data_IF_361665601571
#
_entry.id   IF_361665601571
#
_cell.length_a   1.000
_cell.length_b   1.000
_cell.length_c   1.000
_cell.angle_alpha   90.00
_cell.angle_beta   90.00
_cell.angle_gamma   90.00
#
_symmetry.space_group_name_H-M   'P 1'
#
loop_
_entity.id
_entity.type
_entity.pdbx_description
1 polymer ?
#
# COMPACT_ATOMS: atom_id res chain seq x y z
N UNK A 1 -8.51 -3.82 9.79
CA UNK A 1 -6.82 -3.11 9.08
C UNK A 1 -5.81 -2.81 9.71
N UNK A 2 -5.10 -3.17 8.74
CA UNK A 2 -3.56 -3.19 9.73
C UNK A 2 -2.78 -1.94 9.10
N UNK A 3 -2.46 -0.74 9.75
CA UNK A 3 -1.70 0.10 9.22
C UNK A 3 -0.32 0.53 9.78
N UNK A 4 0.67 0.04 8.56
CA UNK A 4 1.71 0.64 9.24
C UNK A 4 2.63 1.61 8.61
N UNK A 5 3.88 2.05 8.45
CA UNK A 5 4.97 3.06 7.59
C UNK A 5 5.36 1.92 7.26
N UNK A 6 6.77 1.18 7.97
CA UNK A 6 7.39 0.28 7.11
C UNK A 6 8.68 1.13 7.78
N UNK A 7 9.89 -0.06 7.47
CA UNK A 7 11.07 0.15 8.21
C UNK A 7 12.00 -0.44 7.32
N UNK A 8 13.70 0.17 7.40
CA UNK A 8 14.33 -0.49 6.13
C UNK A 8 14.27 -0.10 5.12
N UNK A 9 15.21 -1.05 4.17
CA UNK A 9 14.65 -1.11 2.52
C UNK A 9 13.58 -1.01 2.17
N UNK A 10 12.98 -0.38 0.65
CA UNK A 10 12.00 -0.66 0.12
C UNK A 10 11.66 -2.42 0.03
N UNK A 11 12.76 -3.39 -0.07
CA UNK A 11 12.31 -4.54 -0.20
C UNK A 11 11.84 -4.94 1.21
N UNK A 12 12.78 -4.96 2.26
CA UNK A 12 12.54 -5.51 3.75
C UNK A 12 11.01 -5.04 4.08
N UNK A 13 10.52 -3.26 3.73
CA UNK A 13 9.21 -2.96 4.26
C UNK A 13 8.26 -4.46 3.16
N UNK A 14 8.58 -4.69 1.89
CA UNK A 14 7.81 -5.27 1.25
C UNK A 14 7.49 -6.94 1.27
N UNK A 15 8.75 -7.38 2.08
CA UNK A 15 8.67 -8.61 2.41
C UNK A 15 7.99 -8.86 3.44
N UNK A 16 7.70 -7.88 4.67
CA UNK A 16 7.14 -7.86 5.83
C UNK A 16 5.95 -7.81 5.51
N UNK A 17 5.55 -6.47 4.75
CA UNK A 17 4.22 -6.68 4.29
C UNK A 17 3.70 -8.11 3.84
N UNK A 18 4.35 -8.57 3.21
CA UNK A 18 3.80 -10.16 2.34
C UNK A 18 3.55 -11.05 3.41
N UNK A 19 4.41 -11.10 4.21
CA UNK A 19 4.53 -11.99 5.58
C UNK A 19 3.28 -11.73 6.37
N UNK A 20 2.77 -10.31 6.94
CA UNK A 20 1.66 -10.33 7.61
C UNK A 20 0.95 -10.47 6.79
N UNK A 21 0.25 -10.05 5.15
CA UNK A 21 -0.66 -10.30 4.85
C UNK A 21 -0.77 -12.30 4.38
N UNK A 22 0.48 -13.01 4.24
CA UNK A 22 -0.06 -14.60 4.36
C UNK A 22 -0.16 -15.31 5.34
N UNK A 23 0.24 -14.37 6.76
CA UNK A 23 -0.18 -14.63 8.08
C UNK A 23 -1.98 -15.02 8.80
N UNK A 24 -2.79 -14.50 7.38
CA UNK A 24 -4.08 -14.61 7.63
C UNK A 24 -5.12 -13.89 8.58
N UNK A 25 -3.82 -12.63 9.25
CA UNK A 25 -4.46 -12.21 10.78
C UNK A 25 -5.58 -10.88 10.01
N UNK A 26 -5.16 -10.72 8.93
CA UNK A 26 -5.84 -9.17 8.41
C UNK A 26 -6.30 -9.38 6.78
N UNK A 27 -7.41 -8.86 7.07
CA UNK A 27 -8.07 -8.41 5.76
C UNK A 27 -7.29 -7.17 4.43
N UNK A 28 -6.84 -6.63 5.42
CA UNK A 28 -6.34 -5.11 4.36
C UNK A 28 -5.40 -4.60 5.25
N UNK A 29 -4.16 -4.45 4.66
CA UNK A 29 -2.86 -4.08 5.07
C UNK A 29 -2.70 -2.65 4.63
N UNK A 30 -2.53 -1.45 4.52
CA UNK A 30 -2.04 -0.25 4.40
C UNK A 30 -0.55 -0.10 4.71
N UNK A 31 -0.19 0.40 3.96
CA UNK A 31 1.46 0.76 4.16
C UNK A 31 2.16 1.52 2.94
N UNK A 32 2.88 2.55 3.81
CA UNK A 32 3.78 3.65 3.15
C UNK A 32 5.48 3.40 2.82
N UNK A 33 6.36 4.17 2.97
CA UNK A 33 7.66 3.95 3.12
C UNK A 33 8.05 3.78 1.92
N UNK A 34 7.83 3.23 1.24
CA UNK A 34 8.33 2.92 -0.06
C UNK A 34 8.55 3.87 -1.07
N UNK A 35 7.28 4.61 -0.97
CA UNK A 35 6.98 5.60 -1.45
C UNK A 35 6.47 5.02 -3.40
N UNK A 36 6.42 3.92 -3.72
CA UNK A 36 5.87 3.16 -4.89
C UNK A 36 4.21 2.46 -4.19
N UNK A 37 3.10 2.70 -5.31
CA UNK A 37 2.27 2.30 -5.66
C UNK A 37 2.14 0.68 -5.06
N UNK A 38 1.42 0.37 -4.55
CA UNK A 38 1.35 -1.33 -4.45
C UNK A 38 0.16 -1.54 -4.58
N UNK A 39 -0.80 -2.72 -5.13
CA UNK A 39 -2.38 -2.55 -4.75
C UNK A 39 -1.96 -4.06 -4.97
N UNK A 40 -2.44 -5.14 -4.22
CA UNK A 40 -2.45 -6.47 -4.38
C UNK A 40 -3.13 -7.07 -3.67
N UNK A 41 -3.67 -8.46 -4.18
CA UNK A 41 -4.34 -9.29 -3.40
C UNK A 41 -3.51 -10.45 -2.92
N UNK A 42 -3.02 -10.74 -1.58
CA UNK A 42 -2.37 -11.81 -1.04
C UNK A 42 -3.28 -12.72 -0.13
N UNK A 43 -3.94 -13.71 -0.89
CA UNK A 43 -4.42 -14.42 -0.61
C UNK A 43 -5.98 -13.63 -0.27
N UNK A 44 -6.79 -13.74 1.12
CA UNK A 44 -7.79 -13.02 1.34
C UNK A 44 -7.74 -11.45 1.59
N UNK A 45 -6.19 -11.18 2.00
CA UNK A 45 -5.67 -10.12 1.91
C UNK A 45 -5.40 -8.68 1.14
N UNK A 46 -5.98 -7.54 1.43
CA UNK A 46 -5.50 -6.45 0.47
C UNK A 46 -4.88 -5.91 0.97
N UNK A 47 -3.44 -5.93 0.04
CA UNK A 47 -2.28 -4.80 -0.04
C UNK A 47 -2.79 -3.59 -0.57
N UNK A 48 -2.30 -2.39 0.38
CA UNK A 48 -2.41 -1.08 -0.70
C UNK A 48 -0.84 -0.23 0.01
N UNK A 49 -0.47 0.01 -0.94
CA UNK A 49 0.08 1.28 -1.00
C UNK A 49 -0.06 2.38 -1.70
N UNK A 50 -0.40 3.30 -1.40
CA UNK A 50 -1.00 4.51 -2.03
C UNK A 50 0.10 5.40 -2.74
N UNK A 51 1.19 5.21 -2.57
CA UNK A 51 2.66 5.73 -3.34
C UNK A 51 2.42 6.69 -2.69
N UNK A 52 3.37 8.01 -3.20
CA UNK A 52 3.40 9.54 -2.73
C UNK A 52 3.01 10.54 -3.06
N UNK A 53 2.28 11.24 -2.16
CA UNK A 53 1.69 12.51 -2.48
C UNK A 53 2.46 13.83 -3.35
N UNK A 54 4.03 13.82 -2.33
CA UNK A 54 4.73 14.91 -2.93
C UNK A 54 5.26 14.41 -4.42
N UNK A 55 5.73 13.34 -4.39
CA UNK A 55 6.11 12.75 -6.26
C UNK A 55 7.37 12.83 -6.15
N UNK A 56 8.13 13.16 -5.35
CA UNK A 56 9.57 13.76 -5.05
C UNK A 56 10.50 12.75 -5.43
N UNK A 57 10.52 11.17 -5.11
CA UNK A 57 10.97 10.35 -5.19
C UNK A 57 10.73 9.30 -6.59
N UNK A 58 9.84 9.24 -6.83
CA UNK A 58 9.08 8.33 -8.03
C UNK A 58 9.06 9.29 -9.47
N UNK A 59 8.51 10.64 -9.07
CA UNK A 59 8.25 11.59 -10.35
C UNK A 59 6.35 11.96 -10.27
N UNK A 60 5.63 10.93 -9.11
CA UNK A 60 4.60 10.74 -9.18
C UNK A 60 3.60 11.06 -8.00
N UNK A 61 2.96 12.21 -8.16
CA UNK A 61 1.98 12.21 -6.66
C UNK A 61 0.76 11.38 -7.17
N UNK A 62 0.24 10.90 -5.82
CA UNK A 62 -0.80 10.11 -5.78
C UNK A 62 -1.16 9.87 -4.74
N UNK A 63 -2.77 9.38 -4.75
CA UNK A 63 -3.64 9.26 -3.31
C UNK A 63 -4.39 8.24 -4.08
N UNK A 64 -4.53 7.18 -2.81
CA UNK A 64 -5.74 6.19 -2.82
C UNK A 64 -6.98 6.46 -2.36
N UNK A 65 -8.00 5.88 -2.63
CA UNK A 65 -9.34 6.05 -2.14
C UNK A 65 -9.99 4.61 -2.44
N UNK A 66 -10.36 4.23 -0.83
CA UNK A 66 -10.10 2.25 -0.61
C UNK A 66 -11.87 2.14 -0.38
N UNK A 67 -12.46 1.64 -0.83
CA UNK A 67 -13.76 1.38 -0.59
C UNK A 67 -13.57 -0.14 0.60
N UNK A 68 -14.50 0.47 1.92
CA UNK A 68 -14.20 -0.59 2.89
C UNK A 68 -14.78 -1.98 2.76
N UNK A 69 -15.74 -1.31 2.11
CA UNK A 69 -17.39 -2.00 2.13
C UNK A 69 -16.99 -3.18 0.74
N UNK A 70 -16.59 -3.11 -0.15
CA UNK A 70 -16.42 -3.75 -1.96
C UNK A 70 -14.93 -3.79 -1.65
N UNK A 71 -13.98 -3.32 -0.90
CA UNK A 71 -12.87 -3.81 -1.34
C UNK A 71 -12.11 -3.35 -2.64
N UNK A 72 -13.14 -2.21 -2.96
CA UNK A 72 -12.03 -1.64 -4.79
C UNK A 72 -11.72 -0.71 -3.92
N UNK A 73 -10.38 -0.09 -4.91
CA UNK A 73 -9.75 0.76 -4.39
C UNK A 73 -9.30 1.39 -6.33
N UNK A 74 -9.52 2.71 -6.35
CA UNK A 74 -9.23 3.71 -6.89
C UNK A 74 -7.99 4.46 -6.82
N UNK A 75 -7.00 4.59 -7.74
CA UNK A 75 -5.66 5.24 -7.58
C UNK A 75 -5.73 6.64 -8.26
N UNK A 76 -5.58 7.62 -7.86
CA UNK A 76 -5.85 9.04 -8.12
C UNK A 76 -4.01 9.60 -8.46
N UNK A 77 -3.99 10.47 -9.71
CA UNK A 77 -2.93 10.38 -9.75
C UNK A 77 -2.94 12.42 -10.11
N UNK A 78 -2.19 13.13 -8.97
CA UNK A 78 -2.17 14.52 -8.65
C UNK A 78 -1.49 14.93 -9.70
N UNK A 79 -2.17 16.18 -10.37
CA UNK A 79 -1.13 17.37 -11.14
C UNK A 79 -0.61 18.16 -10.47
N UNK A 80 0.79 17.96 -10.60
CA UNK A 80 1.68 19.04 -9.91
C UNK A 80 2.06 20.35 -11.06
#
# INVERSE_FOLDING_TARGET
>A
IHILHGLGSPEYTRRTVELLAKSGAYDIILYGHTHKIDLRKIGDCLVLNPGEVFGMLTGRSSVAILDIETFKVRIEYLRT
#
